data_IF_217805547614
#
_entry.id   IF_217805547614
#
_cell.length_a   1.000
_cell.length_b   1.000
_cell.length_c   1.000
_cell.angle_alpha   90.00
_cell.angle_beta   90.00
_cell.angle_gamma   90.00
#
_symmetry.space_group_name_H-M   'P 1'
#
loop_
_entity.id
_entity.type
_entity.pdbx_description
1 polymer ?
#
# COMPACT_ATOMS: atom_id res chain seq x y z
N UNK A 1 -25.43 24.93 47.95
CA UNK A 1 -24.06 23.89 47.91
C UNK A 1 -24.29 22.93 47.28
N UNK A 2 -25.01 22.07 47.38
CA UNK A 2 -25.26 20.66 46.61
C UNK A 2 -25.61 20.96 45.17
N UNK A 3 -26.14 21.91 44.83
CA UNK A 3 -26.41 22.50 43.18
C UNK A 3 -24.80 22.92 42.60
N UNK A 4 -24.20 23.77 42.95
CA UNK A 4 -23.36 23.95 42.63
C UNK A 4 -21.73 23.37 42.19
N UNK A 5 -21.73 22.27 43.24
CA UNK A 5 -20.95 21.28 42.72
C UNK A 5 -21.28 19.97 41.75
N UNK A 6 -22.43 20.09 41.75
CA UNK A 6 -23.35 19.37 40.65
C UNK A 6 -23.02 19.66 39.66
N UNK A 7 -23.53 20.98 39.20
CA UNK A 7 -23.17 21.56 38.14
C UNK A 7 -21.56 21.86 37.25
N UNK A 8 -20.89 21.66 38.70
CA UNK A 8 -19.35 21.73 38.30
C UNK A 8 -18.94 20.69 37.94
N UNK A 9 -19.59 18.88 38.60
CA UNK A 9 -19.22 17.52 38.13
C UNK A 9 -19.70 17.20 36.59
N UNK A 10 -20.74 18.03 36.26
CA UNK A 10 -21.56 18.28 34.88
C UNK A 10 -20.32 18.56 34.01
N UNK A 11 -20.29 19.99 34.02
CA UNK A 11 -18.86 20.83 33.42
C UNK A 11 -17.86 19.83 33.21
N UNK A 12 -16.95 19.49 34.17
CA UNK A 12 -15.73 18.48 34.56
C UNK A 12 -16.08 17.25 33.43
N UNK A 13 -17.17 16.46 33.70
CA UNK A 13 -17.79 15.24 32.29
C UNK A 13 -17.82 15.84 31.44
N UNK A 14 -18.34 17.10 30.90
CA UNK A 14 -18.35 17.43 29.36
C UNK A 14 -16.91 17.84 29.01
N UNK A 15 -16.35 18.82 29.39
CA UNK A 15 -15.01 18.89 29.35
C UNK A 15 -14.28 17.85 28.63
N UNK A 16 -13.92 16.46 30.00
CA UNK A 16 -13.32 15.40 29.69
C UNK A 16 -14.30 14.60 28.67
N UNK A 17 -14.77 14.38 28.10
CA UNK A 17 -15.55 13.75 27.51
C UNK A 17 -15.52 14.56 25.53
N UNK A 18 -15.35 15.96 25.67
CA UNK A 18 -14.82 16.61 24.42
C UNK A 18 -13.36 16.72 24.10
N UNK A 19 -12.37 16.56 25.04
CA UNK A 19 -10.77 16.31 25.35
C UNK A 19 -11.22 14.62 24.88
N UNK A 20 -11.59 13.70 25.16
CA UNK A 20 -11.40 12.39 25.05
C UNK A 20 -11.53 11.87 23.39
N UNK A 21 -13.04 12.67 23.17
CA UNK A 21 -13.06 12.79 21.51
C UNK A 21 -12.99 13.39 20.66
N UNK A 22 -11.83 14.64 20.81
CA UNK A 22 -10.59 15.56 20.16
C UNK A 22 -9.50 14.82 20.13
N UNK A 23 -9.64 14.10 21.16
CA UNK A 23 -7.71 13.38 20.96
C UNK A 23 -7.99 12.11 20.26
N UNK A 24 -9.21 11.03 20.02
CA UNK A 24 -9.18 10.39 19.10
C UNK A 24 -9.45 10.47 17.93
N UNK A 25 -10.10 12.27 17.75
CA UNK A 25 -10.42 12.57 16.04
C UNK A 25 -8.39 12.47 15.62
N UNK A 26 -7.97 13.23 16.68
CA UNK A 26 -6.53 13.48 15.66
C UNK A 26 -5.44 12.19 15.73
N UNK A 27 -5.52 11.06 16.95
CA UNK A 27 -5.54 10.13 16.87
C UNK A 27 -5.85 9.25 15.03
N UNK A 28 -6.71 9.39 14.91
CA UNK A 28 -7.53 8.93 13.07
C UNK A 28 -6.51 9.70 12.61
N UNK A 29 -6.79 10.78 12.72
CA UNK A 29 -5.93 11.79 11.79
C UNK A 29 -4.45 11.64 11.00
N UNK A 30 -4.13 11.53 12.11
CA UNK A 30 -2.53 10.95 12.05
C UNK A 30 -2.56 9.60 11.41
N UNK A 31 -3.05 8.55 11.62
CA UNK A 31 -3.00 7.30 11.45
C UNK A 31 -3.50 7.36 9.73
N UNK A 32 -4.31 7.89 9.31
CA UNK A 32 -5.12 7.97 7.94
C UNK A 32 -3.51 8.64 7.11
N UNK A 33 -3.16 9.51 7.82
CA UNK A 33 -2.21 10.36 7.07
C UNK A 33 -1.03 9.19 6.86
N UNK A 34 -0.88 8.86 7.53
CA UNK A 34 0.78 7.33 7.58
C UNK A 34 -0.02 6.63 6.66
N UNK A 35 -1.26 6.08 6.59
CA UNK A 35 -1.75 4.77 5.83
C UNK A 35 -1.20 5.61 4.13
N UNK A 36 -1.73 7.08 3.94
CA UNK A 36 -1.66 7.66 2.85
C UNK A 36 -0.04 7.71 1.97
N UNK A 37 0.33 7.98 3.48
CA UNK A 37 2.22 8.19 2.35
C UNK A 37 2.81 6.54 2.93
N UNK A 38 2.05 5.40 3.16
CA UNK A 38 2.59 4.37 2.85
C UNK A 38 1.87 3.65 1.44
N UNK A 39 1.08 4.11 1.08
CA UNK A 39 0.46 3.87 -0.21
C UNK A 39 1.31 4.54 -1.35
N UNK A 40 1.34 5.91 -1.24
CA UNK A 40 2.45 6.35 -2.08
C UNK A 40 3.80 5.86 -2.10
N UNK A 41 4.49 5.56 -1.03
CA UNK A 41 5.33 4.44 -0.92
C UNK A 41 5.32 3.33 -1.44
N UNK A 42 4.51 2.74 -1.10
CA UNK A 42 3.94 1.09 -2.25
C UNK A 42 4.02 1.67 -3.65
N UNK A 43 3.26 2.77 -4.11
CA UNK A 43 3.37 3.05 -5.35
C UNK A 43 4.47 3.02 -6.07
N UNK A 44 5.28 3.97 -5.48
CA UNK A 44 6.71 3.87 -5.91
C UNK A 44 7.51 2.66 -6.34
N UNK A 45 7.55 2.05 -5.49
CA UNK A 45 8.22 0.75 -5.26
C UNK A 45 7.50 -0.01 -6.42
N UNK A 46 5.93 -0.38 -6.94
CA UNK A 46 5.67 -1.11 -7.78
C UNK A 46 6.31 -0.53 -8.90
N UNK A 47 6.26 1.06 -9.51
CA UNK A 47 6.78 1.43 -10.31
C UNK A 47 7.76 0.99 -10.90
N UNK A 48 8.51 1.14 -9.52
CA UNK A 48 10.34 0.83 -9.68
C UNK A 48 10.18 -1.01 -10.09
N UNK A 49 9.69 -1.85 -9.73
CA UNK A 49 9.59 -2.93 -10.06
C UNK A 49 8.79 -3.26 -11.50
N UNK A 50 7.79 -2.60 -12.44
CA UNK A 50 7.21 -2.42 -13.47
C UNK A 50 8.67 -1.89 -14.33
N UNK A 51 9.64 -0.91 -14.19
CA UNK A 51 10.44 -0.96 -15.17
C UNK A 51 11.69 -1.81 -14.86
N UNK A 52 11.92 -2.63 -13.98
CA UNK A 52 12.69 -3.81 -13.67
C UNK A 52 12.04 -5.05 -14.61
N UNK A 53 10.54 -5.19 -14.74
CA UNK A 53 9.89 -6.42 -14.86
C UNK A 53 9.84 -5.69 -16.79
N UNK A 54 9.97 -4.82 -17.27
CA UNK A 54 10.16 -4.12 -18.70
C UNK A 54 11.50 -4.31 -19.26
N UNK A 55 12.86 -4.04 -18.70
CA UNK A 55 14.12 -4.15 -18.61
C UNK A 55 14.33 -5.61 -18.92
N UNK A 56 14.14 -6.23 -17.89
CA UNK A 56 14.30 -8.13 -17.85
C UNK A 56 13.66 -8.63 -19.33
N UNK A 57 12.65 -8.13 -19.80
CA UNK A 57 11.18 -8.90 -20.82
C UNK A 57 11.96 -8.47 -21.94
N UNK A 58 12.77 -7.07 -22.07
CA UNK A 58 13.17 -6.62 -23.41
C UNK A 58 14.79 -7.35 -23.53
N UNK A 59 15.02 -8.02 -21.83
CA UNK A 59 16.72 -8.27 -22.08
C UNK A 59 16.26 -10.02 -22.66
N UNK A 60 15.23 -10.78 -21.95
CA UNK A 60 15.10 -11.89 -22.54
C UNK A 60 14.47 -11.85 -24.53
N UNK A 61 13.75 -10.86 -24.50
CA UNK A 61 13.30 -10.82 -26.59
C UNK A 61 14.73 -10.76 -26.79
N UNK A 62 15.91 -9.76 -26.56
CA UNK A 62 16.64 -10.18 -27.32
C UNK A 62 17.78 -11.26 -27.42
N UNK A 63 17.49 -12.06 -26.29
CA UNK A 63 18.53 -13.23 -25.93
C UNK A 63 17.52 -14.17 -27.22
N UNK A 64 16.62 -14.52 -27.30
CA UNK A 64 15.52 -15.00 -27.61
C UNK A 64 15.69 -14.68 -29.17
N UNK A 65 16.00 -13.65 -29.79
CA UNK A 65 16.80 -13.56 -31.03
C UNK A 65 17.74 -13.86 -31.44
N UNK A 66 18.99 -13.60 -30.46
CA UNK A 66 20.13 -13.85 -30.69
C UNK A 66 20.21 -15.78 -30.90
N UNK A 67 19.72 -16.21 -30.17
CA UNK A 67 19.37 -18.06 -30.55
C UNK A 67 18.69 -18.13 -31.58
N UNK A 68 17.55 -17.25 -32.11
CA UNK A 68 17.00 -17.54 -33.51
C UNK A 68 17.74 -17.76 -34.12
N UNK A 69 18.67 -16.50 -34.46
CA UNK A 69 20.08 -16.02 -35.02
C UNK A 69 20.64 -17.30 -35.30
N UNK A 70 21.99 -17.72 -34.48
CA UNK A 70 22.77 -18.58 -33.81
C UNK A 70 21.95 -20.44 -34.50
N UNK A 71 21.00 -20.50 -34.64
CA UNK A 71 19.95 -21.90 -35.05
C UNK A 71 20.01 -22.10 -36.21
N UNK A 72 19.60 -20.51 -37.16
CA UNK A 72 19.57 -20.06 -38.17
C UNK A 72 21.03 -20.74 -38.81
N UNK A 73 22.34 -20.71 -38.00
CA UNK A 73 23.74 -20.61 -38.69
C UNK A 73 23.89 -22.47 -37.96
N UNK A 74 23.65 -22.79 -37.20
CA UNK A 74 24.56 -23.78 -36.48
C UNK A 74 23.39 -25.12 -35.99
N UNK A 75 23.21 -26.10 -36.83
CA UNK A 75 22.39 -26.75 -36.65
C UNK A 75 22.68 -27.86 -35.60
N UNK A 76 23.63 -27.90 -34.28
CA UNK A 76 23.58 -28.88 -33.55
C UNK A 76 24.52 -28.58 -32.72
N UNK A 77 23.56 -27.76 -31.60
CA UNK A 77 23.78 -28.15 -30.10
C UNK A 77 22.42 -27.50 -29.20
N UNK A 78 22.08 -28.42 -28.65
CA UNK A 78 20.77 -28.21 -27.60
C UNK A 78 21.85 -27.24 -26.33
N UNK A 79 21.57 -26.30 -26.61
CA UNK A 79 21.94 -25.09 -25.31
C UNK A 79 20.61 -25.15 -24.45
N UNK A 80 20.48 -25.76 -23.22
CA UNK A 80 20.04 -25.14 -21.94
C UNK A 80 20.54 -24.10 -21.72
N UNK A 81 19.96 -23.10 -21.64
CA UNK A 81 20.25 -21.52 -21.56
C UNK A 81 19.89 -21.50 -20.25
N UNK A 82 20.60 -21.18 -19.65
CA UNK A 82 20.62 -21.05 -18.13
C UNK A 82 19.89 -19.55 -17.58
N UNK A 83 20.44 -18.86 -18.82
CA UNK A 83 20.29 -17.03 -18.83
C UNK A 83 18.49 -16.99 -19.41
N UNK A 84 18.16 -17.42 -20.39
CA UNK A 84 16.72 -17.25 -20.65
C UNK A 84 15.69 -17.93 -19.24
N UNK A 85 16.56 -19.28 -18.74
CA UNK A 85 15.88 -19.79 -17.74
C UNK A 85 15.42 -18.21 -16.40
N UNK A 86 17.15 -18.29 -16.08
CA UNK A 86 17.20 -16.95 -15.35
C UNK A 86 15.99 -15.94 -15.31
N UNK A 87 16.08 -15.37 -16.50
CA UNK A 87 15.62 -14.10 -16.70
C UNK A 87 13.80 -14.25 -16.78
N UNK A 88 13.32 -15.68 -16.76
CA UNK A 88 12.30 -16.17 -16.65
C UNK A 88 11.73 -16.54 -15.33
N UNK A 89 13.00 -16.46 -14.48
CA UNK A 89 12.35 -16.55 -13.05
C UNK A 89 12.11 -15.33 -12.73
N UNK A 90 13.23 -14.42 -12.58
CA UNK A 90 13.45 -13.16 -12.69
C UNK A 90 11.90 -12.30 -12.41
N UNK A 91 11.67 -12.43 -13.93
CA UNK A 91 10.13 -11.81 -14.52
C UNK A 91 9.30 -12.40 -13.52
N UNK A 92 9.19 -13.67 -13.43
CA UNK A 92 7.79 -14.02 -12.53
C UNK A 92 8.18 -13.85 -10.99
N UNK A 93 9.17 -13.53 -10.40
CA UNK A 93 8.88 -13.12 -9.29
C UNK A 93 9.12 -12.26 -8.74
N UNK A 94 9.38 -11.04 -9.72
CA UNK A 94 9.07 -9.37 -9.80
C UNK A 94 7.77 -9.26 -10.44
N UNK A 95 6.50 -9.93 -10.86
CA UNK A 95 5.04 -10.05 -10.94
C UNK A 95 4.45 -10.74 -9.85
N UNK A 96 5.31 -11.83 -9.09
CA UNK A 96 4.00 -11.80 -8.06
C UNK A 96 4.43 -11.09 -6.95
N UNK A 97 5.72 -9.91 -6.88
CA UNK A 97 5.96 -9.06 -5.72
C UNK A 97 5.20 -7.97 -6.03
N UNK A 98 4.60 -7.20 -7.46
CA UNK A 98 4.19 -6.18 -7.80
C UNK A 98 2.49 -6.93 -7.30
N UNK A 99 2.15 -8.04 -7.48
CA UNK A 99 0.71 -8.47 -7.05
C UNK A 99 0.69 -8.59 -5.73
N UNK A 100 1.13 -8.80 -4.87
CA UNK A 100 1.39 -8.53 -3.72
C UNK A 100 1.34 -7.07 -3.14
N UNK A 101 1.74 -6.49 -3.52
CA UNK A 101 1.96 -4.98 -3.30
C UNK A 101 0.94 -4.46 -3.62
N UNK A 102 0.05 -4.69 -5.23
CA UNK A 102 -1.52 -4.56 -5.54
C UNK A 102 -2.48 -4.57 -3.99
N UNK A 103 -2.36 -5.93 -4.04
CA UNK A 103 -2.97 -6.64 -2.85
C UNK A 103 -2.93 -5.76 -1.81
N UNK A 104 -1.85 -5.34 -1.17
CA UNK A 104 -1.90 -4.31 -0.10
C UNK A 104 -2.28 -2.75 -0.23
N UNK A 105 -1.95 -2.59 -1.06
CA UNK A 105 -2.41 -1.10 -1.28
C UNK A 105 -4.07 -1.46 -1.26
N UNK A 106 -4.76 -2.31 -1.98
CA UNK A 106 -6.06 -2.68 -2.10
C UNK A 106 -6.63 -2.38 -0.43
N UNK A 107 -5.95 -3.37 0.60
CA UNK A 107 -6.28 -3.60 2.01
C UNK A 107 -5.84 -2.54 2.68
N UNK A 108 -4.90 -1.61 2.25
CA UNK A 108 -4.36 -0.43 3.14
C UNK A 108 -5.68 0.93 2.71
N UNK A 109 -5.84 0.61 1.28
CA UNK A 109 -7.44 2.10 0.69
C UNK A 109 -8.45 1.61 1.82
N UNK A 110 -9.14 0.08 2.20
CA UNK A 110 -9.83 0.01 2.91
C UNK A 110 -9.95 0.11 4.14
N UNK A 111 -8.39 -0.11 4.92
CA UNK A 111 -8.10 0.45 6.25
C UNK A 111 -8.40 1.88 6.58
N UNK A 112 -8.26 2.91 5.74
CA UNK A 112 -8.55 3.95 5.35
C UNK A 112 -10.09 4.52 5.16
N UNK A 113 -10.62 3.80 4.72
CA UNK A 113 -11.74 4.45 4.39
C UNK A 113 -13.01 3.94 5.49
N UNK A 114 -12.56 3.00 6.04
CA UNK A 114 -12.77 2.13 7.52
C UNK A 114 -12.79 3.59 8.92
N UNK A 115 -11.44 3.87 8.66
CA UNK A 115 -11.03 4.85 9.67
C UNK A 115 -11.53 6.73 9.15
N UNK A 116 -11.44 6.76 8.28
CA UNK A 116 -12.81 7.98 7.79
C UNK A 116 -14.02 7.57 8.41
N UNK A 117 -14.07 7.01 7.88
CA UNK A 117 -16.04 6.40 8.52
C UNK A 117 -15.75 7.05 9.52
N UNK A 118 -14.84 6.29 10.64
CA UNK A 118 -15.09 6.36 12.55
C UNK A 118 -14.57 8.02 12.70
N UNK A 119 -14.07 8.33 11.85
CA UNK A 119 -13.36 9.88 11.84
C UNK A 119 -14.99 10.92 11.62
N UNK A 120 -15.61 10.82 10.77
CA UNK A 120 -16.95 11.36 10.29
C UNK A 120 -17.85 10.41 11.56
N UNK A 121 -17.95 9.84 11.83
CA UNK A 121 -19.10 9.46 13.40
C UNK A 121 -18.28 10.38 14.47
N UNK A 122 -17.39 10.34 14.59
CA UNK A 122 -16.59 11.03 16.08
C UNK A 122 -17.06 12.48 15.93
N UNK A 123 -16.85 12.75 14.45
CA UNK A 123 -17.04 14.71 14.11
C UNK A 123 -18.68 14.84 14.21
N UNK A 124 -20.06 13.67 13.64
CA UNK A 124 -21.05 13.66 14.24
C UNK A 124 -21.49 13.67 15.74
N UNK A 125 -20.66 13.16 16.21
CA UNK A 125 -20.76 12.85 18.16
C UNK A 125 -21.15 14.56 18.68
N UNK A 126 -19.83 14.53 18.33
CA UNK A 126 -19.41 16.14 18.28
C UNK A 126 -20.53 17.52 18.01
N UNK A 127 -21.06 17.30 17.17
CA UNK A 127 -22.14 18.00 16.63
C UNK A 127 -23.82 17.92 16.94
N UNK A 128 -23.89 16.79 17.61
CA UNK A 128 -25.39 16.79 18.72
C UNK A 128 -25.41 16.19 20.22
N UNK A 129 -24.12 17.18 21.07
CA UNK A 129 -24.49 17.66 22.16
C UNK A 129 -24.07 19.08 22.28
#
# INVERSE_FOLDING_TARGET
MFNVVSNQLKQLILVSYYESLDTCAKQLDVKIKAMEEYILYLEQKRQNLFELIEKYTLELDNKYMDKIEDFKITYAKKLEDHDLVWLQKQINMLESDSAKIEETIKRTLDQIAHAVAERSMLTQMNSLL
#
